data_IF_911986019495
#
_entry.id   IF_911986019495
#
_cell.length_a   1.000
_cell.length_b   1.000
_cell.length_c   1.000
_cell.angle_alpha   90.00
_cell.angle_beta   90.00
_cell.angle_gamma   90.00
#
_symmetry.space_group_name_H-M   'P 1'
#
loop_
_entity.id
_entity.type
_entity.pdbx_description
1 polymer ?
#
# COMPACT_ATOMS: atom_id res chain seq x y z
N UNK A 1 -6.74 -40.27 10.18
CA UNK A 1 -7.13 -38.70 9.38
C UNK A 1 -6.32 -38.61 8.42
N UNK A 2 -6.54 -38.86 7.68
CA UNK A 2 -5.81 -37.83 6.39
C UNK A 2 -6.37 -36.83 5.72
N UNK A 3 -6.01 -35.57 5.71
CA UNK A 3 -5.11 -35.56 4.59
C UNK A 3 -5.93 -34.28 3.82
N UNK A 4 -6.02 -32.98 4.11
CA UNK A 4 -6.14 -32.08 2.91
C UNK A 4 -5.35 -30.90 2.87
N UNK A 5 -4.19 -30.75 2.73
CA UNK A 5 -3.69 -29.82 2.46
C UNK A 5 -4.01 -28.93 0.90
N UNK A 6 -3.80 -28.03 1.27
CA UNK A 6 -4.42 -27.50 -0.24
C UNK A 6 -3.57 -27.33 -1.05
N UNK A 7 -3.60 -28.14 -1.83
CA UNK A 7 -3.31 -28.21 -3.44
C UNK A 7 -2.37 -26.83 -3.80
N UNK A 8 -1.32 -27.16 -4.18
CA UNK A 8 -0.36 -26.31 -4.63
C UNK A 8 0.03 -26.53 -6.55
N UNK A 9 -1.47 -26.17 -6.85
CA UNK A 9 -1.34 -25.99 -8.06
C UNK A 9 -2.29 -25.40 -9.02
N UNK A 10 -1.85 -23.96 -9.03
CA UNK A 10 -2.32 -22.90 -9.84
C UNK A 10 -1.89 -21.73 -9.43
N UNK A 11 -0.83 -21.43 -9.02
CA UNK A 11 0.24 -20.52 -8.36
C UNK A 11 1.37 -20.33 -9.52
N UNK A 12 1.13 -20.03 -10.59
CA UNK A 12 2.14 -19.31 -11.32
C UNK A 12 1.27 -18.04 -11.41
N UNK A 13 0.22 -17.80 -11.95
CA UNK A 13 -0.34 -16.32 -12.54
C UNK A 13 -0.43 -15.40 -10.99
N UNK A 14 -0.69 -16.29 -9.78
CA UNK A 14 -1.21 -15.65 -8.78
C UNK A 14 -0.20 -15.50 -7.83
N UNK A 15 0.89 -15.91 -7.87
CA UNK A 15 2.12 -15.75 -7.05
C UNK A 15 2.81 -14.63 -7.14
N UNK A 16 2.49 -14.02 -8.63
CA UNK A 16 3.35 -12.73 -8.96
C UNK A 16 2.62 -11.65 -8.30
N UNK A 17 1.38 -11.89 -7.38
CA UNK A 17 0.36 -11.04 -7.41
C UNK A 17 0.63 -10.98 -5.71
N UNK A 18 0.77 -12.00 -5.21
CA UNK A 18 0.84 -12.31 -3.41
C UNK A 18 2.36 -11.58 -3.43
N UNK A 19 3.09 -12.12 -3.95
CA UNK A 19 4.75 -11.50 -3.63
C UNK A 19 4.83 -9.98 -4.19
N UNK A 20 4.16 -9.42 -4.75
CA UNK A 20 4.36 -8.09 -5.67
C UNK A 20 3.48 -7.13 -4.27
N UNK A 21 2.13 -7.64 -3.64
CA UNK A 21 1.40 -7.41 -2.60
C UNK A 21 2.22 -7.50 -1.54
N UNK A 22 2.67 -8.15 -0.90
CA UNK A 22 3.85 -8.31 0.10
C UNK A 22 4.73 -7.42 0.01
N UNK A 23 5.87 -7.21 -0.89
CA UNK A 23 6.49 -5.96 -0.96
C UNK A 23 5.93 -5.04 -1.66
N UNK A 24 4.37 -4.35 -2.03
CA UNK A 24 3.95 -3.16 -1.59
C UNK A 24 3.64 -3.00 -0.16
N UNK A 25 2.92 -3.90 0.50
CA UNK A 25 2.69 -4.09 2.06
C UNK A 25 3.99 -3.72 2.91
N UNK A 26 4.92 -4.54 2.77
CA UNK A 26 6.03 -3.96 3.54
C UNK A 26 6.70 -3.07 3.16
N UNK A 27 6.68 -2.43 1.56
CA UNK A 27 7.08 -0.81 1.89
C UNK A 27 6.19 -0.07 2.33
N UNK A 28 4.59 0.00 2.26
CA UNK A 28 4.17 0.62 2.88
C UNK A 28 3.86 0.88 4.51
N UNK A 29 4.47 -0.28 4.82
CA UNK A 29 4.28 -0.42 6.55
C UNK A 29 5.67 0.22 7.16
N UNK A 30 6.59 -0.30 6.15
CA UNK A 30 7.94 1.06 6.39
C UNK A 30 7.86 2.24 6.15
N UNK A 31 6.59 2.90 5.53
CA UNK A 31 6.41 4.37 5.60
C UNK A 31 5.78 5.16 6.92
N UNK A 32 6.53 5.88 7.35
CA UNK A 32 5.94 6.80 8.16
C UNK A 32 3.91 6.87 7.93
N UNK A 33 3.59 6.40 9.27
CA UNK A 33 2.23 6.35 9.48
C UNK A 33 1.55 7.99 9.31
N UNK A 34 2.47 8.84 9.34
CA UNK A 34 1.95 10.00 8.79
C UNK A 34 1.97 10.38 7.05
N UNK A 35 2.39 9.26 6.13
CA UNK A 35 2.31 9.04 4.65
C UNK A 35 0.91 7.77 4.87
N UNK A 36 1.43 6.25 5.78
CA UNK A 36 0.85 5.93 4.98
C UNK A 36 -0.94 5.89 5.44
N UNK A 37 -1.37 6.59 6.82
CA UNK A 37 -2.93 7.11 7.15
C UNK A 37 -3.77 8.08 5.71
N UNK A 38 -3.07 8.64 5.01
CA UNK A 38 -4.22 9.40 4.31
C UNK A 38 -3.98 8.91 2.80
N UNK A 39 -2.40 8.06 2.26
CA UNK A 39 -2.79 6.73 1.43
C UNK A 39 -3.88 6.15 1.92
N UNK A 40 -3.89 5.37 2.58
CA UNK A 40 -4.77 4.55 2.75
C UNK A 40 -6.23 4.73 2.94
N UNK A 41 -6.58 5.61 3.88
CA UNK A 41 -7.69 6.04 3.46
C UNK A 41 -8.03 6.77 2.24
N UNK A 42 -7.22 7.71 1.53
CA UNK A 42 -7.95 7.70 -0.11
C UNK A 42 -7.63 6.37 -0.83
N UNK A 43 -7.08 5.49 -0.48
CA UNK A 43 -7.21 4.18 -1.24
C UNK A 43 -8.66 3.49 -0.45
N UNK A 44 -8.93 3.82 0.47
CA UNK A 44 -10.75 3.64 0.96
C UNK A 44 -11.83 4.67 -0.19
N UNK A 45 -11.35 5.55 -1.02
CA UNK A 45 -12.11 6.27 -1.48
C UNK A 45 -12.89 8.12 -0.95
N UNK A 46 -12.04 7.70 0.19
CA UNK A 46 -12.37 9.02 0.99
C UNK A 46 -11.58 10.00 0.14
N UNK A 47 -12.26 11.32 -0.16
CA UNK A 47 -11.97 12.40 -0.56
C UNK A 47 -10.79 12.92 0.48
N UNK A 48 -9.68 14.00 -0.40
CA UNK A 48 -8.51 14.13 0.23
C UNK A 48 -8.84 15.32 1.50
N UNK A 49 -10.42 16.33 1.36
CA UNK A 49 -11.08 17.16 2.08
C UNK A 49 -11.47 16.75 3.29
N UNK A 50 -12.13 15.29 3.33
CA UNK A 50 -12.75 14.36 4.45
C UNK A 50 -11.33 13.87 5.09
N UNK A 51 -10.13 13.25 4.44
CA UNK A 51 -8.49 13.26 5.18
C UNK A 51 -8.37 13.95 6.02
N UNK A 52 -8.61 15.45 5.42
CA UNK A 52 -8.09 16.65 5.86
C UNK A 52 -8.14 17.07 7.09
N UNK A 53 -9.75 16.45 7.91
CA UNK A 53 -10.37 16.82 8.80
C UNK A 53 -10.41 16.01 9.63
N UNK A 54 -10.16 14.70 9.40
CA UNK A 54 -9.61 13.53 9.83
C UNK A 54 -8.43 13.55 10.38
N UNK A 55 -7.67 13.95 9.91
CA UNK A 55 -6.19 14.15 10.46
C UNK A 55 -5.93 15.53 10.76
N UNK A 56 -6.59 16.34 10.99
CA UNK A 56 -6.46 17.81 11.23
C UNK A 56 -5.17 18.30 10.71
N UNK A 57 -4.87 18.27 9.04
CA UNK A 57 -4.01 18.81 8.55
C UNK A 57 -4.77 19.17 7.61
N UNK A 58 -4.22 20.42 6.41
CA UNK A 58 -4.53 21.01 5.35
C UNK A 58 -4.48 20.11 4.46
N UNK A 59 -5.57 20.16 3.56
CA UNK A 59 -5.90 19.36 2.12
C UNK A 59 -4.49 19.13 1.46
N UNK A 60 -3.87 20.50 1.23
CA UNK A 60 -2.79 20.82 0.64
C UNK A 60 -1.65 20.02 1.32
N UNK A 61 -1.53 19.42 2.09
CA UNK A 61 -0.43 18.77 3.10
C UNK A 61 -1.39 17.21 2.99
N UNK A 62 -2.36 16.79 2.97
CA UNK A 62 -2.73 15.68 2.17
C UNK A 62 -2.28 15.74 0.98
N UNK A 63 -2.69 15.90 0.06
CA UNK A 63 -2.14 16.01 -1.32
C UNK A 63 -0.88 15.86 -1.07
N UNK A 64 0.02 16.34 -1.05
CA UNK A 64 1.13 16.16 -0.76
C UNK A 64 1.76 15.22 0.04
N UNK A 65 0.93 14.57 0.61
CA UNK A 65 1.37 13.76 1.52
C UNK A 65 0.87 12.08 0.59
N UNK A 66 -0.20 11.69 0.24
CA UNK A 66 -0.26 11.27 -0.99
C UNK A 66 0.67 10.98 -2.15
N UNK A 67 0.96 11.86 -2.38
CA UNK A 67 1.74 12.44 -3.92
C UNK A 67 3.02 11.79 -3.55
N UNK A 68 3.74 11.87 -2.14
CA UNK A 68 5.35 11.70 -1.55
C UNK A 68 4.96 10.46 -0.97
N UNK A 69 3.94 9.52 -0.86
CA UNK A 69 4.05 8.39 -0.46
C UNK A 69 3.51 7.37 -1.74
N UNK A 70 3.45 7.96 -2.11
CA UNK A 70 3.32 6.93 -3.72
C UNK A 70 4.26 7.28 -4.70
N UNK A 71 4.96 7.91 -4.66
CA UNK A 71 6.35 8.02 -4.78
C UNK A 71 7.30 7.44 -4.29
N UNK A 72 7.61 7.38 -2.98
CA UNK A 72 8.61 6.25 -2.02
C UNK A 72 8.17 5.33 -2.58
N UNK A 73 6.75 4.64 -2.53
CA UNK A 73 6.45 3.20 -2.53
C UNK A 73 6.67 2.89 -4.47
N UNK A 74 6.54 3.57 -5.49
CA UNK A 74 7.12 3.85 -6.81
C UNK A 74 8.66 3.51 -6.60
N UNK A 75 9.46 4.24 -5.86
CA UNK A 75 11.00 4.17 -6.11
C UNK A 75 11.43 3.31 -5.04
N UNK A 76 10.83 2.72 -4.17
CA UNK A 76 11.01 1.48 -3.79
C UNK A 76 10.60 -0.08 -4.31
N UNK A 77 9.43 0.36 -4.70
CA UNK A 77 9.18 -0.71 -6.06
C UNK A 77 10.43 -0.90 -6.49
N UNK A 78 10.67 0.14 -7.45
CA UNK A 78 11.93 0.05 -8.48
C UNK A 78 13.43 0.12 -8.08
N UNK A 79 13.52 0.04 -6.84
CA UNK A 79 14.87 -0.43 -6.32
C UNK A 79 14.80 -1.79 -5.69
N UNK A 80 13.60 -2.47 -5.62
CA UNK A 80 13.40 -3.88 -5.52
C UNK A 80 13.53 -4.73 -6.42
N UNK A 81 13.42 -4.09 -7.93
CA UNK A 81 13.40 -5.10 -9.16
C UNK A 81 14.81 -4.57 -9.57
N UNK A 82 15.96 -4.12 -9.14
CA UNK A 82 17.00 -3.89 -9.16
C UNK A 82 18.32 -4.76 -8.72
#
# INVERSE_FOLDING_TARGET
>A
MPGDTPSDADTAGAVVSADALERIIGIVKNLPESYRIPLELHANGLETSEISSMLNISEVTVRKRIQRGRAMVKERIAKADE
#
